data_IF_219238162807
#
_entry.id   IF_219238162807
#
_cell.length_a   1.000
_cell.length_b   1.000
_cell.length_c   1.000
_cell.angle_alpha   90.00
_cell.angle_beta   90.00
_cell.angle_gamma   90.00
#
_symmetry.space_group_name_H-M   'P 1'
#
loop_
_entity.id
_entity.type
_entity.pdbx_description
1 polymer ?
#
# COMPACT_ATOMS: atom_id res chain seq x y z
N UNK A 1 2.69 19.94 -1.02
CA UNK A 1 1.97 18.98 -2.41
C UNK A 1 2.79 17.35 -2.34
N UNK A 2 2.04 16.63 -1.54
CA UNK A 2 2.29 14.79 -1.41
C UNK A 2 2.45 14.36 -3.23
N UNK A 3 3.52 13.39 -2.88
CA UNK A 3 2.82 12.52 -4.01
C UNK A 3 3.55 11.09 -4.05
N UNK A 4 2.65 10.23 -5.02
CA UNK A 4 3.44 8.76 -4.97
C UNK A 4 2.89 8.36 -5.91
N UNK A 5 3.61 7.08 -6.39
CA UNK A 5 3.69 6.14 -7.19
C UNK A 5 2.79 4.71 -6.85
N UNK A 6 2.21 4.64 -7.76
CA UNK A 6 1.35 2.89 -7.86
C UNK A 6 1.50 2.65 -9.24
N UNK A 7 2.25 0.85 -9.08
CA UNK A 7 2.66 0.44 -10.34
C UNK A 7 1.75 -1.08 -10.19
N UNK A 8 0.60 -0.95 -11.28
CA UNK A 8 -0.36 -2.61 -11.49
C UNK A 8 0.05 -2.80 -12.89
N UNK A 9 -0.36 -4.18 -13.08
CA UNK A 9 -0.57 -5.15 -14.25
C UNK A 9 -1.11 -4.10 -15.38
N UNK A 10 -1.08 -3.67 -16.52
CA UNK A 10 -2.18 -3.11 -17.42
C UNK A 10 -3.19 -3.73 -17.41
N UNK A 11 -2.99 -5.18 -17.46
CA UNK A 11 -4.49 -5.50 -17.16
C UNK A 11 -5.62 -5.35 -15.75
N UNK A 12 -4.84 -4.88 -14.77
CA UNK A 12 -5.53 -4.78 -14.13
C UNK A 12 -5.92 -2.56 -13.41
N UNK A 13 -5.42 -2.13 -14.69
CA UNK A 13 -5.51 -0.87 -14.68
C UNK A 13 -6.97 -0.65 -13.98
N UNK A 14 -8.03 -0.91 -14.38
CA UNK A 14 -9.38 -0.45 -14.32
C UNK A 14 -9.75 -0.53 -12.52
N UNK A 15 -9.16 -1.54 -12.06
CA UNK A 15 -8.98 -1.68 -10.53
C UNK A 15 -8.32 -1.66 -9.81
N UNK A 16 -7.47 -0.62 -10.76
CA UNK A 16 -5.99 0.13 -9.61
C UNK A 16 -6.30 0.69 -8.30
N UNK A 17 -7.75 1.62 -8.41
CA UNK A 17 -7.32 2.05 -7.06
C UNK A 17 -8.76 1.51 -6.53
N UNK A 18 -9.38 0.44 -6.66
CA UNK A 18 -10.92 -0.06 -5.77
C UNK A 18 -9.90 -0.56 -4.34
N UNK A 19 -8.90 -0.74 -3.74
CA UNK A 19 -8.35 -1.50 -2.94
C UNK A 19 -8.82 -3.08 -3.00
N UNK A 20 -9.33 -3.95 -4.07
CA UNK A 20 -9.31 -5.40 -4.08
C UNK A 20 -8.54 -6.01 -3.51
N UNK A 21 -7.45 -6.28 -4.07
CA UNK A 21 -5.72 -7.31 -3.52
C UNK A 21 -6.15 -6.79 -2.27
N UNK A 22 -5.84 -5.87 -1.51
CA UNK A 22 -5.40 -5.53 0.06
C UNK A 22 -6.94 -6.47 0.76
N UNK A 23 -8.34 -6.00 0.28
CA UNK A 23 -9.26 -6.58 0.84
C UNK A 23 -9.50 -8.05 0.67
N UNK A 24 -8.91 -8.81 -0.10
CA UNK A 24 -8.84 -10.19 -0.14
C UNK A 24 -7.92 -10.70 0.41
N UNK A 25 -6.67 -10.26 0.39
CA UNK A 25 -5.57 -10.98 0.90
C UNK A 25 -5.18 -10.48 2.05
N UNK A 26 -5.67 -9.02 2.18
CA UNK A 26 -4.80 -8.57 3.69
C UNK A 26 -3.15 -8.27 3.12
N UNK A 27 -2.72 -7.20 3.93
CA UNK A 27 -1.01 -6.69 3.65
C UNK A 27 -0.23 -6.34 5.25
N UNK A 28 0.63 -5.87 4.85
CA UNK A 28 1.36 -5.31 6.33
C UNK A 28 0.18 -4.73 6.99
N UNK A 29 0.05 -3.57 6.63
CA UNK A 29 -0.95 -2.46 7.30
C UNK A 29 -2.77 -3.02 7.11
N UNK A 30 -2.72 -3.73 6.70
CA UNK A 30 -4.31 -3.87 6.62
C UNK A 30 -4.58 -5.37 6.70
N UNK A 31 -6.11 -5.57 7.32
CA UNK A 31 -6.45 -7.39 7.35
C UNK A 31 -7.24 -7.38 6.24
N UNK A 32 -7.18 -8.85 5.96
CA UNK A 32 -8.64 -9.34 5.15
C UNK A 32 -9.93 -8.85 5.45
N UNK A 33 -10.87 -7.85 4.43
CA UNK A 33 -11.81 -7.31 4.48
C UNK A 33 -11.68 -5.69 4.94
N UNK A 34 -10.55 -4.91 4.85
CA UNK A 34 -10.24 -3.68 5.31
C UNK A 34 -9.46 -3.58 3.62
N UNK A 35 -10.26 -2.49 2.89
CA UNK A 35 -9.64 -2.11 1.77
C UNK A 35 -8.99 -0.99 2.07
N UNK A 36 -7.73 -0.90 0.94
CA UNK A 36 -6.27 0.36 1.14
C UNK A 36 -6.05 0.14 -0.33
N UNK A 37 -5.47 1.23 -0.76
CA UNK A 37 -4.44 0.93 -1.96
C UNK A 37 -2.91 1.20 -1.53
N UNK A 38 -1.95 0.42 -1.86
CA UNK A 38 -0.66 0.83 -1.22
C UNK A 38 0.21 1.44 -2.84
N UNK A 39 0.76 2.36 -1.98
CA UNK A 39 1.42 3.41 -2.81
C UNK A 39 2.99 3.36 -2.77
N UNK A 40 3.75 4.13 -3.44
CA UNK A 40 5.08 4.34 -2.51
C UNK A 40 5.35 5.90 -3.03
N UNK A 41 6.54 6.73 -2.43
CA UNK A 41 7.00 7.79 -2.47
C UNK A 41 7.75 8.17 -3.68
N UNK A 42 8.46 6.57 -4.02
CA UNK A 42 9.37 6.42 -5.22
C UNK A 42 8.78 5.51 -6.20
N UNK A 43 9.08 6.31 -8.06
CA UNK A 43 8.39 4.99 -8.98
C UNK A 43 9.27 3.75 -8.60
N UNK A 44 10.77 4.02 -8.28
CA UNK A 44 11.90 2.68 -8.31
C UNK A 44 11.12 1.91 -6.89
N UNK A 45 10.82 2.12 -6.27
CA UNK A 45 10.53 1.59 -4.76
C UNK A 45 8.97 1.09 -5.37
N UNK A 46 8.40 1.45 -5.79
CA UNK A 46 7.03 1.22 -6.47
C UNK A 46 7.07 -0.18 -7.22
N UNK A 47 8.25 -0.26 -7.95
CA UNK A 47 8.83 -0.86 -8.83
C UNK A 47 9.28 -2.24 -8.41
N UNK A 48 9.63 -2.23 -6.88
CA UNK A 48 10.63 -3.33 -6.56
C UNK A 48 9.32 -3.93 -5.51
N UNK A 49 8.72 -3.23 -5.31
CA UNK A 49 7.90 -3.96 -4.36
C UNK A 49 6.71 -5.43 -5.44
N UNK A 50 6.71 -4.68 -6.60
CA UNK A 50 5.74 -5.46 -7.72
C UNK A 50 6.78 -6.49 -7.50
N UNK A 51 7.96 -5.98 -8.59
CA UNK A 51 8.98 -7.15 -8.89
C UNK A 51 9.42 -8.16 -7.86
N UNK A 52 10.05 -7.61 -6.68
CA UNK A 52 10.18 -8.93 -5.47
C UNK A 52 9.12 -9.57 -4.58
N UNK A 53 7.78 -9.34 -4.93
CA UNK A 53 6.48 -9.82 -3.88
C UNK A 53 6.13 -10.75 -5.17
N UNK A 54 6.57 -10.84 -6.22
CA UNK A 54 5.62 -11.47 -7.24
C UNK A 54 6.88 -12.69 -7.70
N UNK A 55 6.16 -13.94 -8.02
CA UNK A 55 6.87 -15.26 -8.46
C UNK A 55 5.65 -16.30 -8.71
N UNK A 56 5.82 -16.27 -10.06
CA UNK A 56 6.62 -16.32 -10.93
C UNK A 56 6.89 -14.73 -11.70
N UNK A 57 7.87 -13.73 -12.06
CA UNK A 57 8.14 -12.84 -13.04
C UNK A 57 7.80 -13.38 -14.32
N UNK A 58 6.76 -12.95 -14.79
CA UNK A 58 6.69 -12.69 -15.92
C UNK A 58 7.13 -11.47 -16.87
N UNK A 59 7.95 -11.85 -18.04
CA UNK A 59 8.97 -11.03 -18.85
C UNK A 59 7.64 -10.16 -19.87
N UNK A 60 6.56 -10.31 -20.46
CA UNK A 60 5.70 -9.96 -21.24
C UNK A 60 4.60 -9.18 -20.52
N UNK A 61 4.37 -9.56 -19.02
CA UNK A 61 3.50 -8.73 -18.77
C UNK A 61 3.86 -6.74 -18.71
N UNK A 62 2.59 -6.45 -19.51
CA UNK A 62 3.04 -4.93 -19.07
C UNK A 62 2.30 -4.21 -17.94
N UNK A 63 3.15 -3.09 -17.86
CA UNK A 63 2.69 -2.49 -16.47
C UNK A 63 2.11 -1.16 -16.40
N UNK A 64 1.24 -0.56 -15.57
CA UNK A 64 0.69 0.72 -15.84
C UNK A 64 1.58 1.68 -14.60
N UNK A 65 2.53 2.53 -14.29
CA UNK A 65 2.82 3.50 -13.37
C UNK A 65 1.50 4.58 -13.46
N UNK A 66 0.95 4.85 -12.02
CA UNK A 66 -0.01 5.98 -12.06
C UNK A 66 1.16 6.61 -11.00
N UNK A 67 1.15 8.03 -11.18
CA UNK A 67 1.65 9.09 -10.21
C UNK A 67 0.02 10.08 -9.39
N UNK A 68 0.07 10.30 -8.50
CA UNK A 68 -0.69 10.46 -7.51
C UNK A 68 0.01 11.23 -7.28
N UNK A 69 -0.86 12.44 -6.70
CA UNK A 69 -0.88 13.96 -6.19
C UNK A 69 -1.64 14.78 -5.46
N UNK A 70 -1.49 15.03 -3.89
CA UNK A 70 -2.48 15.68 -3.23
C UNK A 70 -1.93 16.99 -1.99
N UNK A 71 -3.03 17.46 -1.69
CA UNK A 71 -2.58 18.48 -0.60
C UNK A 71 -2.26 17.53 0.55
N UNK A 72 -0.76 18.13 1.08
CA UNK A 72 -0.15 17.63 2.41
C UNK A 72 -1.47 17.29 3.60
N UNK A 73 -2.16 18.22 3.60
CA UNK A 73 -3.54 17.73 4.85
C UNK A 73 -4.13 16.64 5.02
N UNK A 74 -4.15 16.43 3.91
CA UNK A 74 -4.52 15.27 3.50
C UNK A 74 -4.14 13.41 3.84
N UNK A 75 -3.12 13.89 4.30
CA UNK A 75 -1.99 13.17 4.92
C UNK A 75 -1.84 12.92 6.73
N UNK A 76 -2.06 11.48 7.08
CA UNK A 76 -1.88 11.54 8.38
C UNK A 76 0.02 10.65 8.40
N UNK A 77 0.77 11.32 9.23
CA UNK A 77 1.85 11.17 9.81
C UNK A 77 1.72 9.87 10.77
N UNK A 78 2.28 8.96 10.61
CA UNK A 78 2.20 8.22 11.86
C UNK A 78 3.86 7.74 12.17
N UNK A 79 3.83 8.25 13.56
CA UNK A 79 5.09 8.11 13.94
C UNK A 79 6.25 6.40 14.31
N UNK A 80 7.49 6.71 13.70
CA UNK A 80 8.10 5.47 13.68
C UNK A 80 8.24 4.97 14.92
N UNK A 81 8.34 5.70 16.20
CA UNK A 81 8.48 5.45 17.49
C UNK A 81 7.24 4.57 18.04
N UNK A 82 5.90 5.21 17.36
CA UNK A 82 4.10 4.15 17.56
C UNK A 82 5.02 2.70 17.12
N UNK A 83 5.72 2.63 16.48
CA UNK A 83 5.90 1.12 15.56
C UNK A 83 6.43 -0.45 16.44
N UNK A 84 5.54 -1.37 16.53
CA UNK A 84 6.23 -2.40 17.12
C UNK A 84 7.10 -2.78 16.45
N UNK A 85 8.04 -3.30 18.13
CA UNK A 85 9.51 -3.52 16.88
C UNK A 85 9.47 -4.78 16.44
N UNK A 86 8.79 -5.15 16.40
CA UNK A 86 8.77 -6.56 15.04
C UNK A 86 7.95 -5.93 13.68
N UNK A 87 7.90 -4.99 13.23
CA UNK A 87 7.00 -4.34 12.32
C UNK A 87 7.37 -5.11 11.01
N UNK A 88 8.79 -4.74 11.00
CA UNK A 88 9.55 -5.42 10.05
C UNK A 88 9.57 -7.20 9.73
N UNK A 89 9.12 -7.76 10.51
CA UNK A 89 9.15 -9.28 10.54
C UNK A 89 8.19 -9.90 9.10
N UNK A 90 8.59 -11.05 8.53
CA UNK A 90 7.72 -11.62 7.42
C UNK A 90 7.23 -13.14 8.14
N UNK A 91 5.99 -13.70 8.07
CA UNK A 91 4.97 -12.86 7.94
C UNK A 91 4.53 -11.17 8.65
N UNK A 92 3.75 -10.37 8.11
CA UNK A 92 3.34 -9.42 8.83
C UNK A 92 2.79 -9.47 9.86
N UNK A 93 3.39 -9.04 11.15
CA UNK A 93 3.03 -9.38 12.30
C UNK A 93 1.25 -8.54 12.54
N UNK A 94 0.33 -9.22 13.13
CA UNK A 94 -1.12 -8.55 13.10
C UNK A 94 -1.13 -7.18 14.42
N UNK A 95 -0.13 -6.89 14.97
CA UNK A 95 0.08 -5.45 15.65
C UNK A 95 0.14 -4.32 14.33
N UNK A 96 0.75 -4.63 13.28
CA UNK A 96 0.56 -3.89 12.00
C UNK A 96 -0.05 -3.66 11.41
N UNK A 97 -1.20 -4.68 10.91
CA UNK A 97 -2.27 -4.68 10.70
C UNK A 97 -3.57 -4.30 11.60
N UNK A 98 -3.59 -4.28 12.48
CA UNK A 98 -4.70 -3.49 13.38
C UNK A 98 -4.25 -1.98 13.62
N UNK A 99 -2.78 -1.56 13.08
CA UNK A 99 -2.52 0.05 13.35
C UNK A 99 -3.54 0.49 11.88
N UNK A 100 -3.29 -0.67 10.88
CA UNK A 100 -4.05 0.57 9.64
C UNK A 100 -5.33 0.37 9.62
N UNK A 101 -6.00 -0.93 10.05
CA UNK A 101 -7.38 -1.02 10.29
C UNK A 101 -7.97 -0.38 11.03
N UNK A 102 -7.05 0.06 12.43
CA UNK A 102 -8.25 1.49 12.90
C UNK A 102 -7.94 2.54 12.26
N UNK A 103 -7.34 2.90 11.48
CA UNK A 103 -6.84 4.24 10.88
C UNK A 103 -7.97 4.01 9.32
N UNK A 104 -8.42 2.87 8.66
CA UNK A 104 -9.94 3.04 8.55
C UNK A 104 -10.94 3.18 8.51
N UNK A 105 -11.01 2.55 9.57
CA UNK A 105 -12.22 2.21 10.85
C UNK A 105 -12.74 3.48 11.31
N UNK A 106 -11.43 4.41 11.47
CA UNK A 106 -11.58 5.58 12.28
C UNK A 106 -11.97 6.90 11.14
N UNK A 107 -11.67 6.54 9.94
CA UNK A 107 -11.22 7.49 8.84
C UNK A 107 -10.77 8.69 9.56
N UNK A 108 -9.55 8.81 9.90
CA UNK A 108 -8.78 9.95 10.14
C UNK A 108 -8.13 10.55 8.92
N UNK A 109 -7.82 10.37 8.16
CA UNK A 109 -7.08 10.58 7.06
C UNK A 109 -7.48 9.94 5.82
N UNK A 110 -7.25 10.63 4.84
CA UNK A 110 -7.04 9.83 3.14
C UNK A 110 -6.16 9.40 2.60
N UNK A 111 -4.73 9.67 3.83
CA UNK A 111 -3.63 9.06 3.24
C UNK A 111 -3.11 8.98 4.29
N UNK A 112 -2.22 7.61 5.31
CA UNK A 112 -1.70 7.40 6.02
C UNK A 112 -0.01 6.84 5.55
N UNK A 113 0.93 7.32 6.24
CA UNK A 113 2.27 7.38 6.02
C UNK A 113 3.27 6.90 7.08
#
# INVERSE_FOLDING_TARGET
MASAWRIVRASREKTAFTGEGPWRYGGRWNSPGVGVVYVSEHQSTAAFEVFVNRTPFILEEKYKAFRLEWPDHLTEIFPVKNLPANWRVHPPPIETREIGDRWVQERRSVVFA
#
